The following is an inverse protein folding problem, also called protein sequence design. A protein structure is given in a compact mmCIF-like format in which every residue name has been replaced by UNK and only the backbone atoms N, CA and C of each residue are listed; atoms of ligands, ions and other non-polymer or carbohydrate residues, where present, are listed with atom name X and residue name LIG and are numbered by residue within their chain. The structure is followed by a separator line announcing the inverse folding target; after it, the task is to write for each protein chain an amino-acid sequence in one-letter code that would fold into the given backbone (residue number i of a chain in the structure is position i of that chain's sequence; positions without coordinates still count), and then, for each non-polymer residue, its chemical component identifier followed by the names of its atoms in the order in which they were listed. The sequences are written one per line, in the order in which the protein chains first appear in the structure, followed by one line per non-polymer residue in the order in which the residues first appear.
data_IF_645318879394
#
_entry.id   IF_645318879394
#
_cell.length_a   1.000
_cell.length_b   1.000
_cell.length_c   1.000
_cell.angle_alpha   90.00
_cell.angle_beta   90.00
_cell.angle_gamma   90.00
#
_symmetry.space_group_name_H-M   'P 1'
#
loop_
_entity.id
_entity.type
_entity.pdbx_description
1 polymer ?
#
# COMPACT_ATOMS: atom_id res chain seq x y z
N UNK A 1 -3.56 -0.80 -10.60
CA UNK A 1 -2.80 -1.53 -10.43
C UNK A 1 -2.07 -0.93 -9.69
N UNK A 2 -1.21 -1.51 -8.87
CA UNK A 2 0.29 -0.83 -7.85
C UNK A 2 1.06 -0.95 -9.12
N UNK A 3 1.53 0.04 -9.59
CA UNK A 3 2.80 0.81 -10.15
C UNK A 3 4.01 0.59 -9.77
N UNK A 4 5.13 0.36 -9.61
CA UNK A 4 6.75 0.44 -9.34
C UNK A 4 7.00 1.65 -9.92
N UNK A 5 7.35 3.05 -8.77
CA UNK A 5 7.66 4.46 -9.26
C UNK A 5 9.29 4.29 -8.40
N UNK A 6 10.27 4.86 -9.40
CA UNK A 6 11.40 4.77 -9.42
C UNK A 6 11.93 5.88 -7.80
N UNK A 7 10.68 6.44 -6.92
CA UNK A 7 10.79 7.45 -5.98
C UNK A 7 11.89 6.48 -5.26
N UNK A 8 12.33 7.21 -4.56
CA UNK A 8 13.03 6.98 -2.74
C UNK A 8 12.27 7.13 -1.72
N UNK A 9 12.61 6.38 -0.35
CA UNK A 9 12.15 6.32 1.14
C UNK A 9 13.02 7.77 1.19
N UNK A 10 12.04 8.11 2.26
CA UNK A 10 12.75 8.85 3.13
C UNK A 10 14.13 9.09 3.12
N UNK A 11 14.58 7.77 3.89
CA UNK A 11 16.06 7.30 4.13
C UNK A 11 17.28 7.50 2.86
N UNK A 12 16.44 7.72 1.76
CA UNK A 12 17.20 7.56 0.79
C UNK A 12 17.65 6.41 -0.23
N UNK A 13 17.11 5.06 0.15
CA UNK A 13 16.72 3.88 0.11
C UNK A 13 15.47 3.87 -1.13
N UNK A 14 15.40 3.26 -1.78
CA UNK A 14 14.63 2.08 -2.60
C UNK A 14 13.39 1.45 -1.68
N UNK A 15 11.92 1.99 -1.89
CA UNK A 15 11.02 1.58 -0.96
C UNK A 15 11.31 -0.68 -1.36
N UNK A 16 11.24 -1.08 -0.45
CA UNK A 16 11.25 -2.60 -0.41
C UNK A 16 9.79 -3.01 -0.27
N UNK A 17 9.34 -3.68 -1.22
CA UNK A 17 8.13 -4.26 -1.74
C UNK A 17 7.84 -5.64 -1.26
N UNK A 18 6.91 -5.92 -0.62
CA UNK A 18 6.89 -7.67 -0.01
C UNK A 18 5.21 -7.81 -0.22
N UNK A 19 5.25 -9.13 -1.06
CA UNK A 19 4.18 -9.98 -1.43
C UNK A 19 4.05 -11.46 -0.85
N UNK A 20 3.26 -10.95 0.15
CA UNK A 20 2.55 -12.46 0.47
C UNK A 20 1.37 -13.01 -0.52
N UNK A 21 1.38 -14.29 -0.74
CA UNK A 21 0.48 -15.10 -1.28
C UNK A 21 -0.08 -16.44 -0.08
N UNK A 22 -1.76 -15.97 0.41
CA UNK A 22 -1.99 -17.01 1.12
C UNK A 22 -2.15 -18.77 0.23
N UNK A 23 -2.79 -19.88 0.86
CA UNK A 23 -3.06 -21.07 0.05
C UNK A 23 -4.38 -20.55 -0.50
N UNK A 24 -5.07 -19.86 -0.13
CA UNK A 24 -6.44 -19.71 -0.95
C UNK A 24 -6.21 -18.44 -2.49
N UNK A 25 -5.07 -18.03 -2.35
CA UNK A 25 -4.45 -17.37 -3.32
C UNK A 25 -4.61 -15.99 -3.63
N UNK A 26 -5.47 -15.87 -2.69
CA UNK A 26 -5.09 -14.03 -1.97
C UNK A 26 -4.14 -13.80 -2.03
N UNK A 27 -3.75 -12.27 -2.40
CA UNK A 27 -2.55 -11.80 -2.42
C UNK A 27 -2.37 -10.73 -2.06
N UNK A 28 -1.36 -10.35 -1.20
CA UNK A 28 -1.40 -9.00 -0.81
C UNK A 28 0.26 -7.93 -0.46
N UNK A 29 0.20 -7.25 -0.82
CA UNK A 29 1.36 -6.41 -1.22
C UNK A 29 1.47 -5.30 0.27
N UNK A 30 2.99 -5.30 0.74
CA UNK A 30 3.12 -4.36 1.91
C UNK A 30 4.73 -3.45 1.46
N UNK A 31 4.80 -2.58 2.21
CA UNK A 31 5.90 -1.35 2.08
C UNK A 31 6.56 -1.68 3.35
N UNK A 32 7.94 -1.90 3.06
CA UNK A 32 8.30 -1.52 4.58
C UNK A 32 8.87 -0.13 5.28
N UNK A 33 8.76 0.68 4.75
CA UNK A 33 8.01 1.75 5.24
C UNK A 33 6.79 2.04 5.53
N UNK A 34 6.50 2.34 6.85
CA UNK A 34 5.45 2.31 7.55
C UNK A 34 4.64 0.89 7.83
N UNK A 35 5.50 -0.39 7.88
CA UNK A 35 4.16 -1.25 7.51
C UNK A 35 3.37 -1.11 6.48
N UNK A 36 3.38 -0.59 5.40
CA UNK A 36 1.99 0.31 4.81
C UNK A 36 1.46 -0.98 3.54
N UNK A 37 0.06 -1.40 4.09
CA UNK A 37 -0.58 -1.95 3.27
C UNK A 37 -1.07 -1.23 1.79
N UNK A 38 -0.32 -1.82 0.67
CA UNK A 38 -0.24 -0.76 -0.64
C UNK A 38 -1.55 -1.74 -1.88
N UNK A 39 -1.95 -3.01 -1.42
CA UNK A 39 -2.78 -3.84 -2.41
C UNK A 39 -2.96 -5.07 -1.59
N UNK A 40 -4.38 -5.71 -1.91
CA UNK A 40 -5.11 -6.65 -1.58
C UNK A 40 -5.88 -7.51 -2.36
N UNK A 41 -5.24 -8.24 -3.40
CA UNK A 41 -5.98 -8.87 -4.72
C UNK A 41 -6.68 -9.90 -3.76
N UNK A 42 -8.11 -10.52 -4.01
CA UNK A 42 -8.63 -11.41 -3.77
C UNK A 42 -9.06 -12.61 -4.64
N UNK A 43 -9.00 -13.50 -5.38
CA UNK A 43 -9.45 -14.24 -6.13
C UNK A 43 -11.09 -14.81 -5.74
N UNK A 44 -12.23 -14.07 -6.50
CA UNK A 44 -13.51 -14.68 -6.24
C UNK A 44 -13.74 -15.72 -6.59
N UNK A 45 -14.67 -16.45 -5.94
CA UNK A 45 -15.30 -17.75 -6.74
C UNK A 45 -15.61 -18.12 -8.12
N UNK A 46 -16.09 -16.91 -8.50
CA UNK A 46 -16.59 -16.53 -10.42
C UNK A 46 -15.13 -16.64 -11.23
N UNK A 47 -14.42 -16.94 -10.87
CA UNK A 47 -12.78 -17.14 -11.40
C UNK A 47 -12.05 -15.81 -11.83
N UNK A 48 -12.79 -14.25 -11.26
CA UNK A 48 -12.00 -13.05 -11.41
C UNK A 48 -11.29 -12.73 -10.24
N UNK A 49 -10.22 -12.12 -10.35
CA UNK A 49 -9.74 -11.40 -9.24
C UNK A 49 -10.19 -9.96 -8.79
N UNK A 50 -9.99 -8.74 -7.31
CA UNK A 50 -10.86 -8.06 -7.08
C UNK A 50 -9.78 -7.70 -5.94
N UNK A 51 -9.24 -5.88 -6.64
CA UNK A 51 -8.77 -5.43 -5.54
C UNK A 51 -9.14 -4.75 -4.14
N UNK A 52 -9.05 -5.14 -3.04
CA UNK A 52 -10.31 -4.52 -1.94
C UNK A 52 -9.85 -3.16 -1.68
N UNK A 53 -8.47 -3.31 -1.71
CA UNK A 53 -7.77 -1.48 -0.91
C UNK A 53 -8.50 -0.42 -1.92
N UNK A 54 -8.83 0.38 -1.32
CA UNK A 54 -9.00 2.09 -1.37
C UNK A 54 -7.41 2.28 -1.21
N UNK A 55 -7.14 2.78 -2.69
CA UNK A 55 -5.46 3.41 -2.48
C UNK A 55 -4.87 3.97 -3.63
N UNK A 56 -3.62 4.25 -3.59
CA UNK A 56 -2.93 5.41 -4.57
C UNK A 56 -2.03 4.39 -5.74
N UNK A 57 -1.67 4.75 -6.57
CA UNK A 57 -1.49 4.38 -7.91
C UNK A 57 -0.01 3.68 -7.69
N UNK A 58 0.64 4.62 -6.84
CA UNK A 58 1.78 4.59 -6.09
C UNK A 58 2.96 4.38 -5.56
N UNK A 59 3.77 4.04 -4.77
CA UNK A 59 4.31 3.58 -3.19
C UNK A 59 4.41 5.33 -2.69
N UNK A 60 4.76 6.17 -3.51
CA UNK A 60 5.09 7.19 -2.90
C UNK A 60 4.35 8.14 -2.65
N UNK A 61 2.78 7.72 -3.32
CA UNK A 61 1.42 8.79 -2.95
C UNK A 61 0.84 8.28 -1.74
N UNK A 62 1.62 7.28 -0.96
CA UNK A 62 0.97 6.59 0.18
C UNK A 62 1.52 7.66 1.13
N UNK A 63 2.71 8.28 0.90
CA UNK A 63 3.67 9.11 2.10
C UNK A 63 2.52 10.42 2.34
N UNK A 64 1.86 10.81 1.41
CA UNK A 64 0.69 11.93 1.44
C UNK A 64 -0.74 11.79 1.98
N UNK A 65 -0.85 9.84 2.28
CA UNK A 65 -2.25 9.95 2.16
C UNK A 65 -2.41 9.55 4.24
N UNK A 66 -3.54 10.47 4.30
CA UNK A 66 -4.00 10.35 5.84
C UNK A 66 -5.04 9.19 6.03
N UNK A 67 -5.05 8.36 5.53
CA UNK A 67 -6.30 7.39 5.51
C UNK A 67 -5.46 6.00 5.79
N UNK A 68 -4.98 5.86 6.69
CA UNK A 68 -4.27 4.31 6.85
C UNK A 68 -5.22 2.98 7.25
N UNK A 69 -5.46 1.79 7.07
CA UNK A 69 -5.61 0.84 7.59
C UNK A 69 -4.57 -0.35 7.87
N UNK A 70 -4.25 -0.31 9.18
CA UNK A 70 -3.39 -1.72 10.34
C UNK A 70 -2.17 -0.52 10.33
N UNK A 71 -1.75 0.53 10.70
CA UNK A 71 -0.71 1.45 11.10
C UNK A 71 -0.95 1.27 12.25
N UNK A 72 0.15 1.52 13.17
CA UNK A 72 0.85 1.82 14.69
C UNK A 72 0.33 2.75 14.72
N UNK A 73 -0.30 3.50 15.42
CA UNK A 73 -0.63 5.08 15.39
C UNK A 73 0.78 5.97 15.86
N UNK A 74 2.08 5.16 15.94
CA UNK A 74 3.28 6.26 16.10
C UNK A 74 3.63 6.95 15.19
N UNK A 75 2.95 6.40 13.51
CA UNK A 75 4.05 7.05 12.36
C UNK A 75 3.06 8.60 11.83
N UNK A 76 2.47 9.22 12.66
CA UNK A 76 1.89 10.26 12.31
C UNK A 76 2.33 11.46 11.72
N UNK A 77 3.12 11.76 10.42
CA UNK A 77 3.49 12.84 10.08
C UNK A 77 2.32 13.57 10.37
N UNK A 78 2.44 14.93 10.82
CA UNK A 78 1.51 16.23 10.32
C UNK A 78 0.77 16.70 9.26
N UNK A 79 -0.18 15.80 8.88
CA UNK A 79 -0.24 16.14 7.28
C UNK A 79 -1.60 16.91 7.29
N UNK A 80 -1.31 18.44 6.94
CA UNK A 80 -1.79 19.40 6.14
C UNK A 80 -3.35 18.51 5.35
N UNK A 81 -4.55 18.54 5.52
CA UNK A 81 -5.62 18.55 4.78
C UNK A 81 -5.31 18.55 3.23
N UNK A 82 -4.88 17.93 2.63
CA UNK A 82 -4.92 17.93 0.79
C UNK A 82 -5.97 17.02 0.93
N UNK A 83 -6.96 16.64 -0.41
CA UNK A 83 -7.54 15.29 -0.72
C UNK A 83 -6.91 14.63 -0.96
N UNK A 84 -7.68 13.64 -0.80
CA UNK A 84 -7.27 11.98 -1.01
C UNK A 84 -6.75 12.05 -2.70
N UNK A 85 -5.62 11.97 -3.17
CA UNK A 85 -5.67 12.02 -4.78
C UNK A 85 -5.40 13.33 -5.44
#
# INVERSE_FOLDING_TARGET
MLSDSQTLAPDGQPYQLTQLKNAGGMTVTLMDWGATWLSAVLPLKSGKTRELLLGCQTPADYLQQAAYLGLPSAAMPTASLTPAC
#
